data_IF_105823752978
#
_entry.id   IF_105823752978
#
_cell.length_a   1.000
_cell.length_b   1.000
_cell.length_c   1.000
_cell.angle_alpha   90.00
_cell.angle_beta   90.00
_cell.angle_gamma   90.00
#
_symmetry.space_group_name_H-M   'P 1'
#
loop_
_entity.id
_entity.type
_entity.pdbx_description
1 polymer ?
#
# COMPACT_ATOMS: atom_id res chain seq x y z
N UNK A 1 12.56 -0.15 -73.92
CA UNK A 1 12.85 0.37 -72.34
C UNK A 1 12.14 -0.65 -71.42
N UNK A 2 12.23 -2.13 -71.00
CA UNK A 2 12.57 -2.49 -69.58
C UNK A 2 11.76 -1.68 -68.52
N UNK A 3 11.45 -2.83 -68.06
CA UNK A 3 10.85 -2.68 -66.17
C UNK A 3 10.46 -1.94 -65.27
N UNK A 4 9.38 -1.68 -64.82
CA UNK A 4 8.80 -1.45 -63.45
C UNK A 4 7.87 -0.96 -62.85
N UNK A 5 6.50 -1.66 -63.08
CA UNK A 5 5.00 -1.41 -62.40
C UNK A 5 4.97 -2.40 -62.31
N UNK A 6 5.82 -3.11 -60.97
CA UNK A 6 5.15 -4.32 -60.35
C UNK A 6 6.20 -4.06 -59.28
N UNK A 7 5.81 -2.94 -58.40
CA UNK A 7 6.96 -2.75 -56.75
C UNK A 7 5.62 -1.77 -55.98
N UNK A 8 4.33 -1.45 -56.20
CA UNK A 8 3.37 -0.86 -55.40
C UNK A 8 2.51 -1.73 -54.76
N UNK A 9 2.12 -3.05 -54.63
CA UNK A 9 1.22 -3.90 -53.90
C UNK A 9 2.26 -4.49 -52.86
N UNK A 10 3.55 -4.61 -52.82
CA UNK A 10 4.16 -4.84 -51.76
C UNK A 10 4.15 -4.02 -50.76
N UNK A 11 4.10 -2.88 -50.61
CA UNK A 11 4.68 -1.68 -49.85
C UNK A 11 2.93 -1.79 -49.05
N UNK A 12 1.41 -2.29 -49.47
CA UNK A 12 0.73 -2.01 -48.85
C UNK A 12 0.68 -2.98 -47.19
N UNK A 13 1.61 -4.45 -47.66
CA UNK A 13 1.48 -5.29 -47.00
C UNK A 13 2.35 -5.33 -45.36
N UNK A 14 3.27 -4.58 -45.77
CA UNK A 14 3.88 -4.21 -44.48
C UNK A 14 3.67 -3.16 -43.33
N UNK A 15 2.03 -2.87 -43.39
CA UNK A 15 1.77 -1.64 -42.47
C UNK A 15 1.18 -2.12 -41.74
N UNK A 16 0.23 -3.21 -41.87
CA UNK A 16 -0.15 -4.08 -40.79
C UNK A 16 0.42 -5.25 -39.43
N UNK A 17 1.67 -5.52 -39.30
CA UNK A 17 2.61 -5.89 -38.02
C UNK A 17 3.27 -5.45 -37.09
N UNK A 18 2.51 -4.27 -36.98
CA UNK A 18 2.90 -3.87 -35.77
C UNK A 18 1.36 -3.45 -34.48
N UNK A 19 0.22 -4.14 -34.79
CA UNK A 19 -0.20 -4.25 -33.54
C UNK A 19 0.60 -4.49 -32.30
N UNK A 20 1.21 -3.22 -32.15
CA UNK A 20 1.35 -3.24 -30.52
C UNK A 20 0.25 -4.35 -29.48
N UNK A 21 0.23 -5.14 -29.05
CA UNK A 21 -0.98 -6.03 -27.99
C UNK A 21 -1.33 -4.61 -26.62
N UNK A 22 -2.33 -4.75 -26.67
CA UNK A 22 -2.40 -3.35 -25.69
C UNK A 22 -1.79 -3.54 -24.40
N UNK A 23 -0.49 -3.12 -24.10
CA UNK A 23 -0.29 -3.25 -22.70
C UNK A 23 -0.82 -3.43 -21.77
N UNK A 24 -1.18 -4.96 -21.14
CA UNK A 24 -1.72 -4.87 -19.86
C UNK A 24 -1.06 -4.06 -18.50
N UNK A 25 -2.24 -3.06 -17.97
CA UNK A 25 -1.27 -2.52 -17.02
C UNK A 25 -1.99 -3.52 -15.93
N UNK A 26 -0.49 -3.70 -14.93
CA UNK A 26 -1.05 -4.56 -13.61
C UNK A 26 -1.36 -3.45 -12.27
N UNK A 27 -2.26 -3.70 -11.61
CA UNK A 27 -1.86 -2.60 -10.29
C UNK A 27 -2.56 -3.63 -8.93
N UNK A 28 -2.32 -3.00 -8.40
CA UNK A 28 -2.25 -2.92 -6.40
C UNK A 28 -2.71 -1.97 -6.07
N UNK A 29 -3.62 -2.44 -4.58
CA UNK A 29 -3.67 -1.68 -4.01
C UNK A 29 -3.05 -2.46 -2.34
N UNK A 30 -2.34 -1.32 -1.77
CA UNK A 30 -1.16 -1.39 -0.38
C UNK A 30 -2.28 -0.72 0.69
N UNK A 31 -2.82 -0.63 1.95
CA UNK A 31 -2.70 -0.14 3.05
C UNK A 31 -2.19 -0.82 4.31
N UNK A 32 -1.51 0.52 4.61
CA UNK A 32 -0.63 -0.04 5.97
C UNK A 32 -1.02 0.73 6.92
N UNK A 33 -0.54 0.25 7.86
CA UNK A 33 -0.54 1.09 9.50
C UNK A 33 0.49 1.09 10.00
N UNK A 34 1.13 2.09 10.60
CA UNK A 34 2.42 2.13 11.29
C UNK A 34 2.42 2.40 12.54
N UNK A 35 3.23 2.22 13.64
CA UNK A 35 2.97 2.39 14.72
C UNK A 35 1.75 3.38 15.45
N UNK A 36 0.60 2.95 16.22
CA UNK A 36 -0.25 4.36 17.08
C UNK A 36 0.96 4.33 18.38
N UNK A 37 0.57 5.23 18.73
CA UNK A 37 1.12 5.50 20.34
C UNK A 37 0.96 4.55 21.59
N UNK A 38 -0.42 3.92 21.06
CA UNK A 38 -0.58 2.53 22.22
C UNK A 38 0.47 1.23 21.51
N UNK A 39 1.66 0.63 22.19
CA UNK A 39 2.58 -0.12 21.94
C UNK A 39 1.68 -1.57 21.54
N UNK A 40 0.31 -1.87 22.68
CA UNK A 40 0.03 -2.71 22.03
C UNK A 40 -0.86 -2.98 21.16
N UNK A 41 -1.27 -2.09 19.94
CA UNK A 41 -1.56 -1.82 18.81
C UNK A 41 -0.69 -2.59 17.98
N UNK A 42 -0.59 -3.87 17.04
CA UNK A 42 0.12 -4.22 16.01
C UNK A 42 0.25 -3.44 15.07
N UNK A 43 1.74 -3.12 14.07
CA UNK A 43 1.40 -2.83 12.65
C UNK A 43 0.59 -3.65 11.99
N UNK A 44 0.10 -3.22 10.65
CA UNK A 44 0.11 -4.23 9.94
C UNK A 44 -0.36 -3.87 8.53
N UNK A 45 -0.14 -4.33 7.67
CA UNK A 45 -0.63 -4.49 5.98
C UNK A 45 -1.56 -5.31 5.47
N UNK A 46 -2.48 -4.68 4.62
CA UNK A 46 -3.51 -5.28 3.82
C UNK A 46 -2.94 -5.10 2.15
N UNK A 47 -2.37 -5.33 1.28
CA UNK A 47 -2.33 -5.70 -0.08
C UNK A 47 -3.32 -6.33 -0.99
N UNK A 48 -4.18 -5.84 -2.14
CA UNK A 48 -4.93 -6.37 -3.28
C UNK A 48 -4.19 -5.90 -4.39
N UNK A 49 -4.10 -7.57 -4.72
CA UNK A 49 -3.29 -7.90 -5.78
C UNK A 49 -3.70 -9.06 -6.92
N UNK A 50 -4.66 -8.79 -7.94
CA UNK A 50 -4.60 -9.60 -8.66
C UNK A 50 -6.10 -10.06 -8.16
N UNK A 51 -6.66 -11.27 -7.78
CA UNK A 51 -7.68 -11.82 -6.79
C UNK A 51 -7.38 -12.44 -5.65
N UNK A 52 -6.31 -11.79 -5.28
CA UNK A 52 -5.94 -12.01 -3.84
C UNK A 52 -5.69 -11.29 -2.90
N UNK A 53 -6.08 -11.28 -1.59
CA UNK A 53 -5.22 -10.15 -0.43
C UNK A 53 -4.10 -10.64 0.06
N UNK A 54 -3.41 -10.49 0.36
CA UNK A 54 -2.20 -10.40 1.03
C UNK A 54 -2.30 -9.73 2.64
N UNK A 55 -1.67 -10.37 3.62
CA UNK A 55 -1.83 -9.48 4.65
C UNK A 55 -0.67 -10.09 5.85
N UNK A 56 -0.41 -8.88 6.48
CA UNK A 56 0.64 -8.90 7.66
C UNK A 56 0.42 -8.18 8.47
N UNK A 57 0.81 -8.76 9.73
CA UNK A 57 0.92 -8.12 11.13
C UNK A 57 2.17 -8.83 12.04
N UNK A 58 2.58 -7.57 12.90
CA UNK A 58 3.86 -7.34 13.41
C UNK A 58 3.55 -8.46 14.99
N UNK A 59 4.09 -9.30 15.39
CA UNK A 59 4.51 -9.83 16.30
C UNK A 59 4.88 -9.00 17.27
N UNK A 60 3.81 -9.13 18.28
CA UNK A 60 3.91 -8.50 19.48
C UNK A 60 5.01 -7.34 19.54
N UNK A 61 4.93 -6.38 19.80
CA UNK A 61 6.14 -5.32 19.85
C UNK A 61 6.15 -5.40 21.07
N UNK A 62 5.72 -6.08 22.19
CA UNK A 62 6.64 -5.97 23.76
C UNK A 62 7.28 -7.22 23.78
N UNK A 63 7.13 -8.44 22.40
CA UNK A 63 7.89 -9.46 22.72
C UNK A 63 9.22 -9.55 22.18
N UNK A 64 9.18 -8.35 21.33
CA UNK A 64 10.73 -8.65 20.70
C UNK A 64 11.61 -7.17 21.20
N UNK A 65 12.51 -8.11 22.05
CA UNK A 65 13.98 -7.64 22.38
C UNK A 65 14.37 -6.61 21.33
N UNK A 66 14.29 -7.30 20.56
CA UNK A 66 15.96 -6.66 19.57
C UNK A 66 14.78 -5.78 18.75
N UNK A 67 15.27 -4.92 18.24
CA UNK A 67 14.50 -3.63 17.35
C UNK A 67 15.10 -4.08 15.67
N UNK A 68 14.56 -5.26 15.34
CA UNK A 68 13.81 -6.12 14.24
C UNK A 68 12.47 -6.13 14.37
N UNK A 69 11.48 -5.37 13.33
CA UNK A 69 10.38 -5.73 13.24
C UNK A 69 10.36 -7.05 12.50
N UNK A 70 9.43 -7.64 13.16
CA UNK A 70 8.77 -9.48 12.75
C UNK A 70 7.47 -9.70 12.43
N UNK A 71 7.02 -10.20 11.78
CA UNK A 71 5.57 -10.41 10.78
C UNK A 71 5.76 -11.64 10.55
N UNK A 72 3.88 -11.80 11.00
CA UNK A 72 3.61 -13.03 10.33
C UNK A 72 2.69 -12.92 9.17
N UNK A 73 2.88 -13.73 8.43
CA UNK A 73 2.29 -12.98 6.86
C UNK A 73 0.85 -14.17 6.35
N UNK A 74 -0.01 -14.02 6.02
CA UNK A 74 -1.31 -14.33 5.78
C UNK A 74 -1.51 -13.65 4.24
N UNK A 75 -2.33 -15.10 3.31
CA UNK A 75 -3.26 -14.48 2.26
C UNK A 75 -4.57 -15.42 2.09
N UNK A 76 -5.27 -14.66 1.26
CA UNK A 76 -6.51 -14.89 0.98
C UNK A 76 -7.11 -14.68 0.19
N UNK A 77 -7.56 -15.54 -0.54
CA UNK A 77 -8.19 -15.44 -2.70
C UNK A 77 -9.66 -14.79 -2.50
N UNK A 78 -10.42 -13.89 -2.49
CA UNK A 78 -10.97 -12.95 -2.42
C UNK A 78 -12.16 -12.59 -4.02
N UNK A 79 -11.38 -12.63 -4.89
CA UNK A 79 -11.94 -12.77 -6.36
C UNK A 79 -11.43 -11.88 -6.97
N UNK A 80 -11.32 -11.86 -8.37
CA UNK A 80 -10.73 -10.46 -9.40
C UNK A 80 -11.54 -9.86 -9.26
N UNK A 81 -13.16 -9.47 -8.91
CA UNK A 81 -14.13 -9.06 -8.70
C UNK A 81 -14.25 -7.46 -7.80
N UNK A 82 -14.00 -8.04 -6.80
CA UNK A 82 -13.67 -7.92 -5.17
C UNK A 82 -12.64 -7.00 -5.41
N UNK A 83 -11.59 -7.48 -5.73
CA UNK A 83 -10.41 -6.13 -5.78
C UNK A 83 -10.40 -5.37 -7.12
N UNK A 84 -11.26 -5.47 -7.78
CA UNK A 84 -11.08 -4.44 -8.56
C UNK A 84 -12.06 -3.44 -8.40
N UNK A 85 -13.18 -3.88 -7.53
CA UNK A 85 -14.41 -3.33 -6.95
C UNK A 85 -13.52 -2.24 -5.92
N UNK A 86 -12.74 -2.51 -5.12
CA UNK A 86 -12.17 -1.75 -4.21
C UNK A 86 -10.99 -1.12 -4.74
N UNK A 87 -10.49 -1.34 -5.80
CA UNK A 87 -9.23 -0.33 -6.47
C UNK A 87 -10.36 1.01 -7.18
N UNK A 88 -11.08 0.65 -7.88
CA UNK A 88 -11.31 1.52 -8.59
C UNK A 88 -12.12 2.70 -7.76
N UNK A 89 -13.11 2.36 -6.71
CA UNK A 89 -13.56 3.39 -5.47
C UNK A 89 -12.16 3.67 -4.94
N UNK A 90 -11.31 3.22 -4.50
CA UNK A 90 -10.44 4.08 -4.02
C UNK A 90 -9.80 4.91 -4.62
N UNK A 91 -9.10 4.42 -5.96
CA UNK A 91 -8.95 5.67 -7.05
C UNK A 91 -10.19 6.98 -7.37
N UNK A 92 -10.97 6.56 -7.16
CA UNK A 92 -12.19 7.68 -6.92
C UNK A 92 -12.44 8.62 -6.13
N UNK A 93 -11.63 8.33 -5.11
CA UNK A 93 -11.42 9.57 -3.69
C UNK A 93 -10.54 9.48 -3.19
N UNK A 94 -9.32 8.83 -3.34
CA UNK A 94 -7.94 9.25 -2.91
C UNK A 94 -7.04 10.24 -4.20
N UNK A 95 -8.12 10.60 -5.18
CA UNK A 95 -7.10 11.37 -6.45
C UNK A 95 -6.49 12.14 -6.17
N UNK A 96 -6.00 13.18 -4.60
CA UNK A 96 -5.49 14.07 -4.62
C UNK A 96 -4.24 13.12 -3.21
N UNK A 97 -3.43 13.63 -3.45
CA UNK A 97 -1.94 13.53 -2.10
C UNK A 97 -2.61 14.62 -1.28
N UNK A 98 -2.63 13.78 -0.11
CA UNK A 98 -3.41 14.84 1.03
C UNK A 98 -2.33 14.59 2.15
N UNK A 99 -1.77 15.20 3.14
CA UNK A 99 -0.86 15.85 4.26
C UNK A 99 -1.80 16.44 5.39
N UNK A 100 -2.50 15.16 6.14
CA UNK A 100 -2.83 15.57 7.35
C UNK A 100 -2.67 16.05 8.44
N UNK A 101 -1.45 16.41 8.48
CA UNK A 101 -0.99 17.06 9.53
C UNK A 101 -0.57 15.75 10.76
N UNK A 102 0.03 16.25 11.87
CA UNK A 102 -0.31 15.11 12.91
C UNK A 102 -1.40 15.13 13.96
N UNK A 103 -1.86 13.85 14.35
CA UNK A 103 -3.09 14.01 15.66
C UNK A 103 -2.51 13.21 16.59
N UNK A 104 -2.32 13.57 17.57
CA UNK A 104 -2.10 12.95 19.08
C UNK A 104 -3.40 11.39 18.71
N UNK A 105 -2.33 10.60 19.63
CA UNK A 105 -2.76 9.43 19.94
C UNK A 105 -3.60 8.32 18.67
N UNK A 106 -3.57 9.28 17.49
CA UNK A 106 -3.91 8.45 16.50
C UNK A 106 -2.39 7.43 15.70
N UNK A 107 -3.82 6.20 15.00
CA UNK A 107 -2.95 5.61 13.90
C UNK A 107 -2.38 6.12 12.95
N UNK A 108 -1.34 5.94 12.35
CA UNK A 108 -1.13 6.60 11.24
C UNK A 108 -1.27 5.87 10.36
N UNK A 109 -1.86 5.74 8.84
CA UNK A 109 -2.22 5.40 7.75
C UNK A 109 -1.39 5.84 6.58
N UNK A 110 -0.73 4.63 5.70
CA UNK A 110 -0.79 4.86 4.23
C UNK A 110 -1.17 3.62 3.35
N UNK A 111 -1.83 4.24 2.74
CA UNK A 111 -2.25 3.92 1.20
C UNK A 111 -1.55 4.31 -0.34
N UNK A 112 -1.08 3.24 -0.53
CA UNK A 112 -0.75 3.28 -1.93
C UNK A 112 -1.25 2.58 -3.27
N UNK A 113 -1.39 2.92 -4.44
CA UNK A 113 -2.17 2.36 -5.22
C UNK A 113 -1.12 2.99 -6.36
N UNK A 114 -0.35 1.34 -6.76
CA UNK A 114 0.82 1.02 -7.62
C UNK A 114 -0.08 0.59 -8.93
N UNK A 115 0.52 1.24 -10.19
CA UNK A 115 0.50 0.88 -11.44
C UNK A 115 1.72 0.32 -12.12
N UNK A 116 1.46 -0.61 -12.69
CA UNK A 116 2.86 -1.91 -13.15
C UNK A 116 2.69 -2.25 -15.13
N UNK A 117 3.71 -2.02 -15.73
CA UNK A 117 2.94 -2.20 -17.07
C UNK A 117 3.75 -3.84 -16.67
N UNK A 118 3.23 -4.53 -17.95
CA UNK A 118 3.59 -5.97 -18.12
C UNK A 118 5.05 -6.51 -17.81
N UNK A 119 5.63 -7.28 -16.87
CA UNK A 119 7.01 -7.64 -16.87
C UNK A 119 7.87 -6.63 -16.55
N UNK A 120 7.18 -5.69 -15.30
CA UNK A 120 8.10 -4.72 -14.62
C UNK A 120 7.98 -4.89 -13.24
N UNK A 121 8.77 -4.89 -12.62
CA UNK A 121 8.64 -5.00 -10.88
C UNK A 121 9.02 -3.70 -10.01
N UNK A 122 9.25 -2.53 -10.85
CA UNK A 122 8.85 -1.43 -10.51
C UNK A 122 7.43 -0.37 -10.96
N UNK A 123 6.65 -0.34 -10.07
CA UNK A 123 5.49 0.55 -10.56
C UNK A 123 6.15 1.70 -11.82
N UNK A 124 5.14 1.98 -12.49
CA UNK A 124 5.77 3.16 -13.41
C UNK A 124 4.82 4.61 -12.50
N UNK A 125 3.75 3.97 -11.83
CA UNK A 125 2.83 5.39 -11.29
C UNK A 125 2.72 4.67 -9.86
N UNK A 126 2.54 5.86 -9.09
CA UNK A 126 2.23 5.68 -7.66
C UNK A 126 1.63 6.22 -7.05
N UNK A 127 0.05 6.51 -6.68
CA UNK A 127 -0.56 7.24 -5.53
C UNK A 127 -0.55 7.48 -4.60
N UNK A 128 0.25 7.75 -3.24
CA UNK A 128 0.34 7.94 -2.02
C UNK A 128 -0.50 8.49 -1.25
N UNK A 129 -1.09 8.03 -0.56
CA UNK A 129 -1.92 9.51 0.07
C UNK A 129 -1.63 8.63 2.08
N UNK A 130 -1.31 9.58 3.05
CA UNK A 130 -0.95 9.44 4.15
C UNK A 130 -1.84 9.91 5.27
N UNK A 131 -2.77 9.25 5.74
CA UNK A 131 -3.70 9.77 6.41
C UNK A 131 -4.01 9.14 8.07
N UNK A 132 -4.89 9.84 9.18
CA UNK A 132 -5.53 9.78 10.05
C UNK A 132 -7.28 9.33 9.53
N UNK A 133 -7.92 8.49 10.30
CA UNK A 133 -8.75 8.22 9.83
C UNK A 133 -9.79 9.29 10.36
N UNK A 134 -9.59 10.04 11.46
CA UNK A 134 -10.17 11.19 11.83
C UNK A 134 -10.54 12.24 10.79
N UNK A 135 -9.64 12.37 9.74
CA UNK A 135 -8.96 13.40 8.96
C UNK A 135 -10.04 13.23 7.59
N UNK A 136 -9.95 11.81 7.03
CA UNK A 136 -10.66 11.82 5.93
C UNK A 136 -12.10 12.70 5.86
N UNK A 137 -12.14 13.05 4.91
CA UNK A 137 -13.08 14.36 4.28
C UNK A 137 -14.74 14.18 4.01
N UNK A 138 -14.82 13.02 3.70
CA UNK A 138 -16.06 12.04 2.94
C UNK A 138 -15.89 11.14 3.86
N UNK A 139 -17.05 10.56 3.54
CA UNK A 139 -18.25 9.44 4.11
C UNK A 139 -17.22 8.04 3.29
N UNK A 140 -17.47 8.68 1.54
CA UNK A 140 -17.41 7.26 1.00
C UNK A 140 -15.53 7.33 1.13
N UNK A 141 -14.83 8.23 1.48
CA UNK A 141 -13.11 7.50 1.98
C UNK A 141 -13.25 6.94 3.53
N UNK A 142 -14.18 7.12 4.40
CA UNK A 142 -14.38 6.54 5.25
C UNK A 142 -14.62 5.03 5.28
N UNK A 143 -15.91 4.77 4.37
CA UNK A 143 -16.46 3.96 3.70
C UNK A 143 -15.19 2.99 3.00
N UNK A 144 -14.56 3.58 2.22
CA UNK A 144 -13.48 2.49 1.21
C UNK A 144 -12.07 2.08 2.55
N UNK A 145 -12.23 2.89 3.12
CA UNK A 145 -10.94 2.53 4.23
C UNK A 145 -11.78 0.99 4.85
N UNK A 146 -12.62 1.34 5.51
CA UNK A 146 -13.34 0.45 6.58
C UNK A 146 -13.57 -0.78 5.62
N UNK A 147 -13.98 -0.84 4.29
CA UNK A 147 -13.96 -1.95 3.36
C UNK A 147 -12.89 -2.75 3.37
N UNK A 148 -11.90 -1.86 3.09
CA UNK A 148 -10.36 -2.96 2.94
C UNK A 148 -10.11 -3.46 4.24
N UNK A 149 -10.42 -2.72 5.43
CA UNK A 149 -9.74 -2.83 6.80
C UNK A 149 -10.55 -4.22 7.23
N UNK A 150 -12.06 -4.18 6.69
CA UNK A 150 -12.37 -5.58 6.86
C UNK A 150 -12.10 -6.79 6.27
N UNK A 151 -11.05 -7.02 5.47
CA UNK A 151 -10.97 -7.84 4.61
C UNK A 151 -9.81 -8.68 5.69
N UNK A 152 -8.99 -7.78 6.68
CA UNK A 152 -8.64 -9.04 7.91
C UNK A 152 -9.44 -9.88 8.20
N UNK A 153 -10.82 -9.80 7.85
CA UNK A 153 -11.40 -11.08 8.75
C UNK A 153 -12.41 -12.27 7.35
N UNK A 154 -11.19 -12.02 6.23
CA UNK A 154 -11.53 -13.23 5.62
C UNK A 154 -10.64 -14.96 6.17
N UNK A 155 -10.75 -15.51 5.19
CA UNK A 155 -10.10 -17.20 5.39
C UNK A 155 -9.01 -16.96 5.51
N UNK A 156 -8.41 -16.76 6.17
CA UNK A 156 -6.50 -16.45 6.08
C UNK A 156 -5.88 -17.73 5.93
N UNK A 157 -5.14 -18.11 5.25
CA UNK A 157 -3.92 -18.80 5.08
C UNK A 157 -3.05 -18.51 5.48
N UNK A 158 -2.12 -19.15 6.69
CA UNK A 158 -0.52 -18.31 6.78
C UNK A 158 0.28 -18.69 5.02
N UNK A 159 1.03 -18.05 5.24
CA UNK A 159 2.53 -18.20 4.52
C UNK A 159 3.45 -17.63 5.23
N UNK A 160 4.68 -18.02 3.99
CA UNK A 160 5.83 -17.60 4.32
C UNK A 160 6.31 -16.14 4.83
N UNK A 161 6.46 -15.76 3.67
CA UNK A 161 6.92 -14.07 3.38
C UNK A 161 5.77 -13.40 2.46
N UNK A 162 5.58 -12.08 2.00
CA UNK A 162 4.98 -11.35 1.51
C UNK A 162 6.02 -10.57 1.45
N UNK A 163 6.48 -9.35 0.22
CA UNK A 163 7.06 -8.23 0.66
C UNK A 163 5.97 -7.17 0.43
N UNK A 164 6.08 -6.60 1.67
CA UNK A 164 5.10 -4.83 1.55
C UNK A 164 6.05 -3.95 1.52
N UNK A 165 6.17 -3.11 0.28
CA UNK A 165 7.10 -1.99 -0.12
C UNK A 165 5.95 -0.73 0.31
N UNK A 166 6.22 -0.59 1.84
CA UNK A 166 5.91 0.47 2.73
C UNK A 166 6.69 0.65 3.66
N UNK A 167 7.38 1.79 3.71
CA UNK A 167 8.67 2.45 4.45
C UNK A 167 7.80 2.38 6.01
N UNK A 168 6.45 2.82 6.38
CA UNK A 168 5.70 2.86 7.66
C UNK A 168 5.76 1.28 8.31
N UNK A 169 5.77 0.91 7.87
CA UNK A 169 6.05 -0.50 8.65
C UNK A 169 7.13 -1.07 9.09
N UNK A 170 8.24 -0.41 8.74
CA UNK A 170 9.33 -0.15 8.99
C UNK A 170 9.98 0.86 9.69
N UNK A 171 8.90 1.92 10.23
CA UNK A 171 9.40 3.26 11.32
C UNK A 171 9.65 3.23 12.20
N UNK A 172 10.43 3.69 12.95
CA UNK A 172 10.97 3.49 14.63
C UNK A 172 9.83 4.95 14.88
N UNK A 173 9.49 4.69 16.30
CA UNK A 173 9.37 5.84 16.92
C UNK A 173 10.18 6.56 17.15
N UNK A 174 10.73 7.71 17.10
CA UNK A 174 11.98 8.35 17.50
C UNK A 174 11.81 8.81 19.47
N UNK A 175 13.06 8.15 19.80
CA UNK A 175 13.21 7.93 20.97
C UNK A 175 12.80 9.46 21.99
N UNK A 176 12.37 9.33 23.13
CA UNK A 176 10.99 10.26 23.68
C UNK A 176 12.26 11.15 23.85
N UNK A 177 11.72 12.63 24.39
CA UNK A 177 12.97 13.47 24.68
C UNK A 177 13.48 13.24 26.04
N UNK A 178 14.94 13.86 26.03
CA UNK A 178 15.06 13.34 27.54
C UNK A 178 14.65 13.88 28.81
N UNK A 179 14.22 12.97 29.70
CA UNK A 179 13.36 13.82 30.80
C UNK A 179 14.71 14.42 31.16
N UNK A 180 13.83 16.06 31.55
CA UNK A 180 14.35 17.54 32.43
C UNK A 180 14.36 16.76 33.73
N UNK A 181 15.77 15.85 34.43
CA UNK A 181 15.89 16.12 35.49
C UNK A 181 15.97 17.76 36.58
N UNK A 182 14.99 17.98 36.99
CA UNK A 182 14.69 19.42 37.63
C UNK A 182 15.33 19.63 38.68
N UNK A 183 17.04 19.50 38.53
CA UNK A 183 17.98 19.33 39.57
C UNK A 183 18.12 18.31 40.75
N UNK A 184 19.12 18.74 41.61
CA UNK A 184 19.09 18.09 42.88
C UNK A 184 18.05 18.26 43.41
N UNK A 185 17.14 17.55 44.67
CA UNK A 185 16.12 18.12 45.64
C UNK A 185 16.82 18.86 46.63
N UNK A 186 15.82 20.63 46.82
CA UNK A 186 15.97 21.21 47.15
C UNK A 186 15.84 21.07 48.65
N UNK A 187 17.24 20.78 49.58
CA UNK A 187 17.58 20.98 51.12
C UNK A 187 16.98 21.23 51.36
N UNK A 188 15.74 20.80 52.33
CA UNK A 188 14.95 21.80 53.43
C UNK A 188 15.87 22.15 54.34
N UNK A 189 16.41 22.96 54.62
CA UNK A 189 17.06 23.48 55.54
C UNK A 189 15.83 23.84 56.94
#
# INVERSE_FOLDING_TARGET
MKHNKLLLPLLFFILFSCTQKPQEMQENLIITVGSGMDPSEPRYGIELKGDTLFYCEEINPQETVKDTFLYKYYYCIIGKEKVTEILERSKAVFDNKLDYGYIDDANFYQLNINTYLENTDKPVDTLTTTFYIANLESEEQVKVVNDILALKNCDLKPMKYHLFNSGILQYKLPPPPPVKIDGPPRKIK
#
